data_IF_198650488255
#
_entry.id   IF_198650488255
#
_cell.length_a   1.000
_cell.length_b   1.000
_cell.length_c   1.000
_cell.angle_alpha   90.00
_cell.angle_beta   90.00
_cell.angle_gamma   90.00
#
_symmetry.space_group_name_H-M   'P 1'
#
loop_
_entity.id
_entity.type
_entity.pdbx_description
1 polymer ?
#
# COMPACT_ATOMS: atom_id res chain seq x y z
N UNK A 1 41.81 31.89 -40.88
CA UNK A 1 41.14 31.43 -39.88
C UNK A 1 40.29 32.58 -38.80
N UNK A 2 38.76 31.95 -39.30
CA UNK A 2 37.54 33.00 -38.87
C UNK A 2 37.29 32.34 -37.63
N UNK A 3 37.69 33.20 -36.73
CA UNK A 3 37.38 33.08 -35.23
C UNK A 3 35.50 33.77 -35.34
N UNK A 4 34.72 32.37 -34.70
CA UNK A 4 33.35 32.33 -34.77
C UNK A 4 32.89 33.14 -33.43
N UNK A 5 32.38 34.28 -33.45
CA UNK A 5 32.18 34.87 -32.09
C UNK A 5 31.22 34.25 -31.42
N UNK A 6 31.10 33.67 -30.19
CA UNK A 6 30.59 33.03 -29.26
C UNK A 6 29.01 34.04 -28.92
N UNK A 7 28.22 34.03 -29.11
CA UNK A 7 27.02 34.81 -28.66
C UNK A 7 26.70 34.64 -27.33
N UNK A 8 27.17 35.45 -26.56
CA UNK A 8 26.89 35.23 -25.58
C UNK A 8 25.30 35.33 -24.96
N UNK A 9 24.63 34.84 -23.85
CA UNK A 9 23.20 34.37 -23.51
C UNK A 9 22.87 35.88 -23.24
N UNK A 10 21.64 36.80 -23.70
CA UNK A 10 21.33 37.98 -22.91
C UNK A 10 20.41 37.76 -21.70
N UNK A 11 20.57 38.48 -20.89
CA UNK A 11 19.70 38.52 -19.45
C UNK A 11 18.35 38.66 -19.79
N UNK A 12 17.83 38.96 -20.91
CA UNK A 12 16.33 38.95 -21.29
C UNK A 12 15.87 37.71 -21.83
N UNK A 13 17.11 37.00 -22.57
CA UNK A 13 16.46 36.09 -22.90
C UNK A 13 16.55 34.33 -21.56
N UNK A 14 17.43 34.54 -20.88
CA UNK A 14 17.46 33.75 -19.48
C UNK A 14 15.59 34.33 -18.80
N UNK A 15 15.24 35.71 -18.48
CA UNK A 15 14.03 35.97 -17.78
C UNK A 15 12.96 35.30 -18.43
N UNK A 16 13.01 35.36 -19.85
CA UNK A 16 11.90 34.65 -20.39
C UNK A 16 11.60 33.34 -20.20
N UNK A 17 12.75 32.37 -20.06
CA UNK A 17 12.81 31.38 -19.78
C UNK A 17 12.19 30.88 -18.97
N UNK A 18 13.08 31.69 -17.54
CA UNK A 18 12.39 31.02 -15.89
C UNK A 18 10.76 32.03 -16.35
N UNK A 19 10.44 32.48 -16.46
CA UNK A 19 9.04 33.40 -16.69
C UNK A 19 8.20 31.92 -16.93
N UNK A 20 8.56 31.61 -18.05
CA UNK A 20 7.82 30.31 -18.71
C UNK A 20 7.36 29.22 -17.94
N UNK A 21 8.72 28.47 -17.65
CA UNK A 21 9.00 27.65 -16.24
C UNK A 21 8.12 28.01 -15.22
N UNK A 22 8.06 28.79 -14.63
CA UNK A 22 6.95 29.46 -13.60
C UNK A 22 5.99 29.65 -13.81
N UNK A 23 5.12 29.70 -14.90
CA UNK A 23 3.85 30.00 -15.13
C UNK A 23 3.46 27.97 -15.42
N UNK A 24 4.18 27.81 -16.12
CA UNK A 24 4.21 25.86 -16.51
C UNK A 24 3.86 25.13 -15.36
N UNK A 25 5.44 25.38 -14.20
CA UNK A 25 5.16 24.72 -13.08
C UNK A 25 4.24 25.50 -11.94
N UNK A 26 3.60 26.48 -11.86
CA UNK A 26 2.45 27.05 -11.58
C UNK A 26 0.65 26.06 -11.38
N UNK A 27 0.63 25.68 -12.93
CA UNK A 27 -0.68 24.86 -13.25
C UNK A 27 0.31 23.30 -12.94
N UNK A 28 1.14 22.79 -12.64
CA UNK A 28 1.52 21.59 -12.81
C UNK A 28 1.72 20.97 -11.35
N UNK A 29 1.92 21.91 -9.99
CA UNK A 29 2.12 21.62 -9.14
C UNK A 29 0.73 21.31 -8.31
N UNK A 30 -0.74 21.65 -8.97
CA UNK A 30 -1.59 21.40 -8.38
C UNK A 30 -2.15 20.63 -8.78
N UNK A 31 -2.33 19.90 -10.22
CA UNK A 31 -2.56 18.93 -10.57
C UNK A 31 -1.79 17.61 -10.34
N UNK A 32 -0.60 17.71 -9.55
CA UNK A 32 0.42 16.89 -9.84
C UNK A 32 0.06 16.49 -7.91
N UNK A 33 -0.25 17.13 -7.12
CA UNK A 33 -0.46 16.59 -5.73
C UNK A 33 -1.40 16.48 -5.90
N UNK A 34 -2.50 16.34 -6.73
CA UNK A 34 -4.13 15.82 -6.79
C UNK A 34 -3.87 14.77 -7.63
N UNK A 35 -3.14 14.30 -8.39
CA UNK A 35 -2.67 12.96 -9.13
C UNK A 35 -2.22 11.78 -7.89
N UNK A 36 -1.13 12.39 -7.16
CA UNK A 36 -0.78 12.16 -6.41
C UNK A 36 -1.35 11.11 -5.10
N UNK A 37 -2.62 12.37 -4.51
CA UNK A 37 -3.72 11.69 -3.74
C UNK A 37 -4.55 10.73 -4.28
N UNK A 38 -4.87 10.78 -5.78
CA UNK A 38 -5.60 9.71 -6.18
C UNK A 38 -4.99 8.32 -6.92
N UNK A 39 -3.73 8.44 -7.07
CA UNK A 39 -2.91 7.21 -6.79
C UNK A 39 -2.30 6.18 -5.50
N UNK A 40 -2.69 6.85 -4.60
CA UNK A 40 -2.54 6.05 -3.25
C UNK A 40 -4.21 5.46 -2.90
N UNK A 41 -4.96 6.69 -3.43
CA UNK A 41 -6.26 6.06 -2.89
C UNK A 41 -6.62 4.52 -4.17
N UNK A 42 -6.04 4.66 -5.47
CA UNK A 42 -6.16 3.87 -6.41
C UNK A 42 -5.07 2.43 -5.70
N UNK A 43 -3.97 2.79 -5.25
CA UNK A 43 -3.18 1.60 -4.03
C UNK A 43 -3.97 1.14 -3.20
N UNK A 44 -4.89 1.40 -2.17
CA UNK A 44 -5.45 1.52 -1.21
C UNK A 44 -6.49 0.23 -1.75
N UNK A 45 -7.42 1.08 -2.65
CA UNK A 45 -8.13 0.26 -2.91
C UNK A 45 -8.33 -0.96 -3.82
N UNK A 46 -7.02 -1.33 -4.79
CA UNK A 46 -6.74 -2.01 -4.76
C UNK A 46 -6.26 -3.65 -4.10
N UNK A 47 -5.56 -2.82 -2.87
CA UNK A 47 -4.91 -3.66 -1.43
C UNK A 47 -6.45 -4.40 -0.72
N UNK A 48 -7.10 -3.28 -0.78
CA UNK A 48 -8.62 -3.97 -0.31
C UNK A 48 -9.44 -4.91 -1.00
N UNK A 49 -9.25 -4.41 -2.59
CA UNK A 49 -10.16 -5.59 -3.62
C UNK A 49 -9.30 -6.80 -3.08
N UNK A 50 -8.10 -7.17 -2.92
CA UNK A 50 -7.29 -8.31 -3.19
C UNK A 50 -7.70 -8.79 -1.43
N UNK A 51 -7.35 -7.96 -0.91
CA UNK A 51 -8.21 -9.02 0.81
C UNK A 51 -9.14 -8.97 0.91
N UNK A 52 -10.12 -8.56 0.44
CA UNK A 52 -11.68 -8.98 0.06
C UNK A 52 -11.79 -10.26 -0.53
N UNK A 53 -11.63 -10.56 -1.81
CA UNK A 53 -11.04 -11.70 -2.65
C UNK A 53 -10.59 -12.96 -1.81
N UNK A 54 -9.24 -12.83 -1.37
CA UNK A 54 -8.97 -13.58 -0.14
C UNK A 54 -9.72 -14.72 0.74
N UNK A 55 -10.81 -13.20 1.27
CA UNK A 55 -11.73 -13.42 2.30
C UNK A 55 -12.40 -14.34 2.01
N UNK A 56 -13.10 -14.02 0.54
CA UNK A 56 -14.01 -14.87 0.22
C UNK A 56 -13.86 -16.29 -0.50
N UNK A 57 -12.79 -16.23 -0.56
CA UNK A 57 -11.70 -17.64 -1.06
C UNK A 57 -11.98 -18.45 0.14
N UNK A 58 -10.90 -17.97 0.99
CA UNK A 58 -11.07 -18.57 2.47
C UNK A 58 -12.77 -18.98 2.71
N UNK A 59 -13.55 -18.46 2.74
CA UNK A 59 -14.97 -18.87 3.36
C UNK A 59 -15.51 -19.80 2.15
N UNK A 60 -15.01 -19.94 1.03
CA UNK A 60 -15.28 -20.81 0.14
C UNK A 60 -15.04 -22.31 0.64
N UNK A 61 -13.86 -22.35 0.71
CA UNK A 61 -12.84 -23.50 1.42
C UNK A 61 -13.42 -23.69 2.85
N UNK A 62 -13.68 -23.48 3.26
CA UNK A 62 -13.58 -23.80 4.59
C UNK A 62 -15.33 -23.58 5.63
N UNK A 63 -16.07 -23.95 4.59
CA UNK A 63 -17.79 -24.22 4.76
C UNK A 63 -18.61 -23.10 5.38
N UNK A 64 -17.89 -21.69 5.02
CA UNK A 64 -18.75 -20.63 5.21
C UNK A 64 -18.15 -19.55 6.18
N UNK A 65 -17.17 -20.32 6.92
CA UNK A 65 -16.64 -19.68 7.95
C UNK A 65 -15.80 -18.50 7.97
N UNK A 66 -15.86 -17.54 8.41
CA UNK A 66 -15.32 -16.12 8.15
C UNK A 66 -13.62 -16.20 8.87
N UNK A 67 -12.65 -15.73 8.63
CA UNK A 67 -11.45 -15.46 9.21
C UNK A 67 -11.91 -14.57 10.47
N UNK A 68 -11.33 -14.61 11.56
CA UNK A 68 -11.23 -13.83 12.63
C UNK A 68 -10.55 -11.93 12.03
N UNK A 69 -11.19 -10.89 12.42
CA UNK A 69 -10.92 -9.64 11.65
C UNK A 69 -10.45 -8.65 13.27
N UNK A 70 -10.36 -9.54 14.29
CA UNK A 70 -10.36 -8.76 15.40
C UNK A 70 -9.63 -9.17 15.95
N UNK A 71 -8.17 -8.06 16.65
CA UNK A 71 -7.54 -8.23 17.73
C UNK A 71 -8.30 -8.50 19.43
N UNK A 72 -9.54 -9.28 19.46
CA UNK A 72 -10.60 -9.20 20.53
C UNK A 72 -10.45 -10.57 21.05
N UNK A 73 -9.57 -10.89 22.08
CA UNK A 73 -10.17 -12.02 22.66
C UNK A 73 -11.67 -12.35 22.64
N UNK A 74 -12.39 -13.16 22.40
CA UNK A 74 -13.29 -13.70 22.25
C UNK A 74 -13.81 -13.49 23.84
N UNK A 75 -15.28 -13.70 24.29
CA UNK A 75 -15.55 -13.49 25.78
C UNK A 75 -15.32 -15.29 26.37
N UNK A 76 -14.28 -15.57 25.85
CA UNK A 76 -14.48 -17.18 26.12
C UNK A 76 -12.82 -17.18 26.37
N UNK A 77 -12.09 -16.17 26.36
CA UNK A 77 -10.61 -16.17 26.96
C UNK A 77 -9.79 -17.35 25.86
N UNK A 78 -10.30 -17.47 24.37
CA UNK A 78 -9.61 -18.13 23.35
C UNK A 78 -9.21 -17.12 22.00
N UNK A 79 -8.03 -16.94 22.13
CA UNK A 79 -7.14 -16.25 20.91
C UNK A 79 -7.65 -16.56 19.69
N UNK A 80 -8.56 -16.09 18.52
CA UNK A 80 -8.59 -16.67 17.40
C UNK A 80 -7.60 -15.96 16.79
N UNK A 81 -6.94 -16.39 15.59
CA UNK A 81 -5.63 -15.53 14.75
C UNK A 81 -6.42 -14.52 13.53
N UNK A 82 -5.84 -13.40 13.81
CA UNK A 82 -6.32 -12.19 13.23
C UNK A 82 -5.79 -12.98 12.13
N UNK A 83 -6.01 -12.61 10.77
CA UNK A 83 -5.65 -12.64 9.61
C UNK A 83 -5.06 -11.20 8.93
N UNK A 84 -5.76 -10.43 9.14
CA UNK A 84 -5.09 -8.56 8.77
C UNK A 84 -4.26 -8.56 9.69
N UNK A 85 -3.58 -8.53 11.22
CA UNK A 85 -2.98 -7.76 11.95
C UNK A 85 -1.77 -8.79 11.89
N UNK A 86 -1.24 -9.58 11.32
CA UNK A 86 -0.17 -10.53 11.05
C UNK A 86 -0.24 -11.25 12.71
N UNK A 87 -0.98 -10.97 13.95
CA UNK A 87 -0.15 -11.23 14.88
C UNK A 87 -0.04 -12.82 15.13
N UNK A 88 -0.39 -14.19 14.56
CA UNK A 88 -0.89 -15.14 14.52
C UNK A 88 0.83 -15.96 14.30
N UNK A 89 1.95 -14.92 13.65
CA UNK A 89 3.32 -15.24 13.08
C UNK A 89 4.40 -14.91 14.54
N UNK A 90 4.71 -16.01 14.90
CA UNK A 90 5.79 -15.95 15.85
C UNK A 90 7.26 -15.49 15.14
N UNK A 91 7.60 -14.37 15.00
CA UNK A 91 9.10 -14.29 13.60
C UNK A 91 10.04 -14.57 14.52
N UNK A 92 9.93 -14.95 16.49
CA UNK A 92 11.03 -14.79 17.18
C UNK A 92 11.05 -16.66 17.36
N UNK A 93 10.60 -17.16 17.19
CA UNK A 93 10.37 -18.97 17.51
C UNK A 93 9.81 -19.18 16.47
N UNK A 94 10.64 -19.68 15.21
CA UNK A 94 10.53 -20.72 14.36
C UNK A 94 9.59 -21.98 14.60
N UNK A 95 9.63 -22.54 15.82
CA UNK A 95 8.59 -23.68 16.27
C UNK A 95 7.46 -23.78 16.68
N UNK A 96 6.94 -22.24 17.10
CA UNK A 96 5.72 -22.18 17.69
C UNK A 96 4.82 -22.82 16.60
N UNK A 97 3.96 -23.81 17.57
CA UNK A 97 2.76 -24.62 16.70
C UNK A 97 1.93 -23.12 15.75
N UNK A 98 2.06 -22.18 16.37
CA UNK A 98 1.06 -21.04 16.01
C UNK A 98 1.27 -20.53 14.49
N UNK A 99 2.87 -20.54 13.90
CA UNK A 99 3.18 -20.60 12.44
C UNK A 99 2.66 -21.15 11.56
N UNK A 100 1.84 -22.81 11.98
CA UNK A 100 1.87 -23.69 10.63
C UNK A 100 0.49 -24.67 11.25
N UNK A 101 0.07 -24.88 12.44
CA UNK A 101 -0.94 -25.48 12.89
C UNK A 101 -2.16 -25.22 12.36
N UNK A 102 -2.70 -25.17 11.42
CA UNK A 102 -3.97 -24.95 11.22
C UNK A 102 -4.71 -25.30 11.66
N UNK A 103 -5.19 -26.67 11.71
CA UNK A 103 -6.28 -27.08 12.61
C UNK A 103 -6.59 -27.17 13.81
N UNK A 104 -5.29 -27.06 14.70
CA UNK A 104 -5.41 -26.41 15.83
C UNK A 104 -6.26 -24.87 16.33
N UNK A 105 -5.60 -24.00 15.28
CA UNK A 105 -5.63 -22.69 15.16
C UNK A 105 -6.87 -21.85 13.93
N UNK A 106 -6.62 -22.62 13.34
CA UNK A 106 -7.95 -22.37 11.87
C UNK A 106 -9.16 -23.29 12.29
N UNK A 107 -9.26 -23.90 12.11
CA UNK A 107 -10.57 -24.87 12.40
C UNK A 107 -11.28 -25.86 13.96
N UNK A 108 -9.80 -24.91 14.87
CA UNK A 108 -10.10 -25.19 16.58
C UNK A 108 -10.39 -26.89 16.19
N UNK A 109 -10.05 -28.31 15.75
CA UNK A 109 -9.95 -29.56 15.83
C UNK A 109 -8.53 -29.67 17.15
N UNK A 110 -8.91 -30.36 17.47
CA UNK A 110 -7.97 -31.22 18.22
C UNK A 110 -7.50 -32.70 18.10
#
# INVERSE_FOLDING_TARGET
>A
MKTLKKQAFTLIELLVVIAIIAILAGLLLPALAKAKSKARAITCMNGNNQLTMAWRFYADENDGRLVGSGRGQMMSGKQIPEWIGGNWLDKNNPKKSDNWDVDLWIRGVN
#
